data_IF_792927547051
#
_entry.id   IF_792927547051
#
_cell.length_a   1.000
_cell.length_b   1.000
_cell.length_c   1.000
_cell.angle_alpha   90.00
_cell.angle_beta   90.00
_cell.angle_gamma   90.00
#
_symmetry.space_group_name_H-M   'P 1'
#
loop_
_entity.id
_entity.type
_entity.pdbx_description
1 polymer ?
#
# COMPACT_ATOMS: atom_id res chain seq x y z
N UNK A 1 -3.13 -16.92 20.80
CA UNK A 1 -4.24 -16.51 20.04
C UNK A 1 -4.00 -16.08 18.85
N UNK A 2 -4.98 -16.91 17.51
CA UNK A 2 -4.54 -16.38 16.57
C UNK A 2 -5.30 -14.93 15.88
N UNK A 3 -4.67 -13.95 16.18
CA UNK A 3 -5.44 -12.54 15.98
C UNK A 3 -4.54 -12.45 14.77
N UNK A 4 -5.24 -12.55 13.38
CA UNK A 4 -4.36 -12.45 12.09
C UNK A 4 -5.41 -11.66 11.61
N UNK A 5 -7.01 -11.90 11.88
CA UNK A 5 -7.97 -11.39 10.62
C UNK A 5 -7.68 -9.68 10.60
N UNK A 6 -7.82 -9.07 11.22
CA UNK A 6 -8.22 -7.96 11.75
C UNK A 6 -7.30 -6.78 11.50
N UNK A 7 -5.72 -6.70 11.68
CA UNK A 7 -4.78 -5.65 11.23
C UNK A 7 -4.19 -5.74 9.54
N UNK A 8 -4.51 -7.16 9.34
CA UNK A 8 -4.27 -7.34 7.80
C UNK A 8 -5.36 -6.61 6.76
N UNK A 9 -7.03 -6.95 7.48
CA UNK A 9 -8.23 -5.88 6.94
C UNK A 9 -7.39 -4.87 6.58
N UNK A 10 -7.35 -4.04 7.90
CA UNK A 10 -6.95 -2.48 8.07
C UNK A 10 -5.83 -2.46 7.13
N UNK A 11 -4.49 -2.82 7.42
CA UNK A 11 -3.51 -2.36 6.28
C UNK A 11 -4.48 -2.43 4.72
N UNK A 12 -5.08 -3.58 4.31
CA UNK A 12 -5.77 -3.53 2.94
C UNK A 12 -6.72 -2.44 2.82
N UNK A 13 -7.31 -1.84 3.75
CA UNK A 13 -7.84 -0.71 3.39
C UNK A 13 -7.53 0.78 3.44
N UNK A 14 -6.18 0.66 3.94
CA UNK A 14 -5.64 1.86 4.01
C UNK A 14 -4.77 2.37 2.43
N UNK A 15 -4.23 0.71 2.49
CA UNK A 15 -3.49 0.62 0.71
C UNK A 15 -4.37 1.18 -0.22
N UNK A 16 -5.67 0.44 -0.11
CA UNK A 16 -6.71 0.79 -1.27
C UNK A 16 -7.06 2.31 -1.14
N UNK A 17 -7.27 2.84 -0.28
CA UNK A 17 -7.67 4.17 0.61
C UNK A 17 -6.50 5.10 -0.16
N UNK A 18 -5.10 4.89 -0.33
CA UNK A 18 -4.02 5.76 -0.61
C UNK A 18 -4.07 5.59 -2.46
N UNK A 19 -4.03 4.19 -2.42
CA UNK A 19 -4.46 3.77 -3.91
C UNK A 19 -5.81 4.81 -4.42
N UNK A 20 -6.56 4.98 -4.18
CA UNK A 20 -7.82 5.46 -4.86
C UNK A 20 -7.43 7.59 -4.83
N UNK A 21 -6.57 8.03 -3.46
CA UNK A 21 -5.99 9.41 -3.78
C UNK A 21 -5.01 9.58 -4.81
N UNK A 22 -4.04 8.67 -4.91
CA UNK A 22 -3.06 8.48 -5.84
C UNK A 22 -3.33 7.99 -8.00
N UNK A 23 -4.48 7.26 -7.45
CA UNK A 23 -4.48 6.86 -9.00
C UNK A 23 -6.02 7.11 -9.44
N UNK A 24 -6.90 7.73 -8.57
CA UNK A 24 -8.03 7.73 -8.53
C UNK A 24 -9.11 6.85 -8.45
N UNK A 25 -10.53 7.26 -8.24
CA UNK A 25 -11.91 6.53 -8.32
C UNK A 25 -12.20 5.50 -8.69
N UNK A 26 -11.89 5.70 -10.17
CA UNK A 26 -12.03 5.00 -11.43
C UNK A 26 -11.17 3.84 -11.31
N UNK A 27 -9.51 3.85 -11.15
CA UNK A 27 -9.20 3.17 -11.14
C UNK A 27 -9.27 2.24 -9.96
N UNK A 28 -9.44 2.17 -8.71
CA UNK A 28 -9.78 1.36 -7.62
C UNK A 28 -11.19 0.63 -8.00
N UNK A 29 -11.91 0.93 -8.79
CA UNK A 29 -13.49 0.60 -9.26
C UNK A 29 -13.19 -0.48 -10.27
N UNK A 30 -12.12 -0.83 -10.95
CA UNK A 30 -11.90 -1.86 -11.79
C UNK A 30 -12.77 -3.33 -11.31
N UNK A 31 -12.85 -4.07 -12.34
CA UNK A 31 -13.23 -5.60 -11.40
C UNK A 31 -12.17 -6.44 -11.04
N UNK A 32 -10.71 -6.20 -11.17
CA UNK A 32 -9.33 -6.75 -11.12
C UNK A 32 -9.02 -6.52 -9.38
N UNK A 33 -9.86 -5.33 -8.86
CA UNK A 33 -9.88 -5.23 -6.88
C UNK A 33 -11.35 -5.84 -6.88
N UNK A 34 -11.84 -6.40 -7.35
CA UNK A 34 -13.18 -7.27 -6.47
C UNK A 34 -12.63 -7.93 -5.23
N UNK A 35 -11.77 -8.89 -5.65
CA UNK A 35 -10.96 -10.05 -3.91
C UNK A 35 -11.01 -9.04 -2.74
N UNK A 36 -10.07 -8.18 -2.95
CA UNK A 36 -9.51 -6.94 -2.70
C UNK A 36 -10.67 -6.47 -1.75
N UNK A 37 -12.14 -6.07 -1.92
CA UNK A 37 -13.20 -5.44 -1.73
C UNK A 37 -13.68 -6.26 -1.09
N UNK A 38 -14.24 -7.64 -1.32
CA UNK A 38 -14.68 -8.69 -0.85
C UNK A 38 -14.23 -8.90 0.83
N UNK A 39 -12.93 -8.74 0.47
CA UNK A 39 -11.89 -8.99 1.74
C UNK A 39 -12.14 -7.73 2.74
N UNK A 40 -12.01 -6.95 2.36
CA UNK A 40 -11.75 -5.06 3.28
C UNK A 40 -13.66 -5.56 3.59
N UNK A 41 -14.72 -5.64 2.94
CA UNK A 41 -15.78 -5.46 3.88
C UNK A 41 -16.39 -6.79 4.13
N UNK A 42 -16.24 -7.95 3.63
CA UNK A 42 -16.92 -9.03 4.16
C UNK A 42 -15.84 -10.27 4.87
N UNK A 43 -14.14 -9.79 4.62
CA UNK A 43 -13.52 -11.00 5.17
C UNK A 43 -13.47 -12.22 4.37
N UNK A 44 -13.81 -12.10 3.05
CA UNK A 44 -13.88 -13.62 2.18
C UNK A 44 -12.34 -13.46 1.60
N UNK A 45 -11.85 -14.63 1.49
CA UNK A 45 -10.32 -14.88 0.22
C UNK A 45 -8.69 -14.72 1.86
N UNK A 46 -9.27 -15.23 2.75
CA UNK A 46 -8.74 -15.05 3.88
C UNK A 46 -7.41 -15.42 3.91
N UNK A 47 -7.35 -16.95 3.57
CA UNK A 47 -6.30 -17.48 3.00
C UNK A 47 -4.45 -16.80 2.67
N UNK A 48 -5.76 -16.29 1.20
CA UNK A 48 -4.74 -15.09 0.19
C UNK A 48 -4.49 -13.71 1.34
N UNK A 49 -5.01 -13.06 1.83
CA UNK A 49 -4.68 -11.72 2.49
C UNK A 49 -4.25 -11.79 3.93
N UNK A 50 -4.34 -12.57 4.22
CA UNK A 50 -4.24 -12.77 6.29
C UNK A 50 -2.47 -13.70 6.29
N UNK A 51 -2.25 -14.32 5.20
CA UNK A 51 -0.84 -14.77 4.76
C UNK A 51 0.00 -13.60 3.76
N UNK A 52 -0.43 -12.50 3.74
CA UNK A 52 0.24 -11.48 2.25
C UNK A 52 1.62 -11.55 2.78
N UNK A 53 2.75 -10.93 1.84
CA UNK A 53 4.34 -11.03 2.49
C UNK A 53 4.40 -10.44 3.78
N UNK A 54 5.75 -10.94 4.52
CA UNK A 54 6.30 -10.10 5.35
C UNK A 54 6.82 -8.96 5.04
N UNK A 55 6.85 -7.57 5.68
CA UNK A 55 7.17 -6.23 5.42
C UNK A 55 9.12 -6.41 5.69
N UNK A 56 9.66 -6.29 4.77
CA UNK A 56 11.18 -6.10 5.06
C UNK A 56 11.62 -4.69 5.88
N UNK A 57 12.48 -4.59 6.52
CA UNK A 57 12.64 -2.96 7.25
C UNK A 57 13.38 -2.57 5.90
N UNK A 58 14.67 -3.18 5.14
CA UNK A 58 15.58 -2.88 4.46
C UNK A 58 15.37 -2.48 3.13
N UNK A 59 13.49 -2.01 2.68
CA UNK A 59 13.24 -1.10 1.68
C UNK A 59 13.52 -0.16 1.76
N UNK A 60 14.00 0.28 0.39
CA UNK A 60 14.65 1.71 -0.06
C UNK A 60 14.39 2.72 0.34
N UNK A 61 12.75 3.05 0.51
CA UNK A 61 12.21 4.03 0.77
C UNK A 61 12.30 4.27 2.34
N UNK A 62 12.81 3.48 2.91
CA UNK A 62 12.90 3.41 4.30
C UNK A 62 13.73 4.33 4.53
N UNK A 63 15.09 4.47 3.93
CA UNK A 63 16.55 5.18 4.09
C UNK A 63 16.28 6.59 3.43
N UNK A 64 15.21 6.86 2.83
CA UNK A 64 14.70 8.16 2.08
C UNK A 64 13.77 8.75 2.75
N UNK A 65 12.27 8.61 3.06
CA UNK A 65 11.42 9.45 4.03
C UNK A 65 11.68 9.83 4.93
N UNK A 66 10.91 11.01 5.94
CA UNK A 66 11.35 11.12 7.20
C UNK A 66 11.14 10.14 8.30
N UNK A 67 12.20 10.34 9.27
CA UNK A 67 11.53 9.51 10.62
C UNK A 67 10.42 9.64 10.98
N UNK A 68 10.27 8.24 11.61
CA UNK A 68 8.72 7.89 12.23
C UNK A 68 7.53 8.37 11.21
N UNK A 69 7.58 8.58 10.35
CA UNK A 69 6.71 8.71 9.36
C UNK A 69 5.93 7.09 8.78
N UNK A 70 4.40 7.41 8.63
CA UNK A 70 3.73 6.24 8.17
C UNK A 70 3.77 7.06 6.23
N UNK A 71 3.93 5.33 5.83
CA UNK A 71 3.58 5.54 3.94
C UNK A 71 3.12 4.45 3.67
N UNK A 72 2.44 4.56 2.58
CA UNK A 72 2.08 3.47 1.11
C UNK A 72 2.64 3.43 0.25
N UNK A 73 3.14 2.57 -0.45
CA UNK A 73 4.17 2.67 -1.35
C UNK A 73 3.49 1.35 -2.80
N UNK A 74 3.44 1.54 -4.11
CA UNK A 74 2.72 0.94 -4.96
C UNK A 74 3.67 0.53 -6.11
N UNK A 75 3.22 -0.48 -6.42
CA UNK A 75 3.98 -0.88 -7.59
C UNK A 75 3.57 -2.11 -8.18
N UNK A 76 4.30 -2.72 -9.38
CA UNK A 76 3.42 -3.52 -10.23
C UNK A 76 4.85 -4.72 -10.39
N UNK A 77 4.23 -5.99 -9.21
CA UNK A 77 5.15 -6.66 -9.76
C UNK A 77 4.50 -8.01 -10.64
N UNK A 78 5.49 -8.28 -11.74
CA UNK A 78 4.86 -8.89 -13.03
C UNK A 78 3.37 -8.14 -13.44
N UNK A 79 2.26 -9.10 -12.96
CA UNK A 79 1.00 -8.00 -13.30
C UNK A 79 0.23 -8.33 -12.17
N UNK A 80 0.80 -8.24 -11.46
CA UNK A 80 0.03 -8.13 -9.67
C UNK A 80 0.24 -6.32 -9.40
N UNK A 81 -0.67 -6.02 -9.06
CA UNK A 81 -0.56 -4.17 -8.41
C UNK A 81 -0.70 -4.59 -6.53
N UNK A 82 0.56 -4.44 -6.30
CA UNK A 82 0.92 -4.54 -4.87
C UNK A 82 1.52 -3.03 -4.28
N UNK A 83 0.39 -3.23 -2.88
CA UNK A 83 0.69 -2.30 -2.09
C UNK A 83 1.97 -2.43 -1.01
N UNK A 84 2.12 -1.60 -0.31
CA UNK A 84 3.21 -1.83 0.74
C UNK A 84 3.04 -0.75 1.70
N UNK A 85 2.49 -0.89 2.93
CA UNK A 85 2.12 -0.09 3.75
C UNK A 85 2.99 -0.04 5.18
N UNK A 86 3.77 0.76 5.51
CA UNK A 86 4.63 1.15 6.84
C UNK A 86 4.16 1.54 7.81
N UNK A 87 4.20 1.81 8.99
CA UNK A 87 4.02 2.69 10.22
C UNK A 87 5.54 2.94 11.10
N UNK A 88 5.78 3.98 11.42
CA UNK A 88 6.96 3.97 12.13
C UNK A 88 8.36 3.05 11.59
N UNK A 89 8.80 3.49 10.01
CA UNK A 89 9.74 2.38 9.46
C UNK A 89 10.11 1.00 9.88
N UNK A 90 9.22 0.68 10.70
CA UNK A 90 9.15 -0.92 11.81
C UNK A 90 8.50 -2.02 11.91
N UNK A 91 7.11 -1.53 11.40
CA UNK A 91 6.11 -2.44 10.96
C UNK A 91 5.30 -2.27 9.91
N UNK A 92 5.00 -2.76 9.18
CA UNK A 92 4.31 -2.72 7.88
C UNK A 92 3.93 -4.40 7.20
N UNK A 93 3.17 -4.25 6.08
CA UNK A 93 2.37 -5.52 5.21
C UNK A 93 2.62 -5.05 3.86
N UNK A 94 2.99 -6.21 2.98
CA UNK A 94 3.01 -6.04 1.50
C UNK A 94 1.41 -6.94 1.79
N UNK A 95 0.56 -6.42 0.32
CA UNK A 95 -0.43 -6.60 -0.11
C UNK A 95 -0.89 -6.48 -1.11
N UNK A 96 -1.31 -7.88 -2.32
CA UNK A 96 -1.47 -7.97 -3.61
C UNK A 96 -2.80 -7.26 -4.09
N UNK A 97 -2.97 -6.31 -4.18
CA UNK A 97 -4.05 -5.74 -4.26
C UNK A 97 -5.39 -5.91 -5.72
N UNK A 98 -4.70 -6.18 -6.61
CA UNK A 98 -5.30 -6.40 -8.04
C UNK A 98 -4.41 -7.39 -9.06
N UNK A 99 -4.56 -7.66 -9.80
CA UNK A 99 -3.90 -8.63 -10.60
C UNK A 99 -4.78 -8.43 -12.09
N UNK A 100 -4.04 -7.71 -12.97
CA UNK A 100 -4.15 -7.22 -14.09
C UNK A 100 -3.68 -8.25 -15.64
N UNK A 101 -4.02 -8.24 -16.48
CA UNK A 101 -3.85 -8.72 -18.21
C UNK A 101 -2.73 -7.85 -18.38
N UNK A 102 -2.11 -6.49 -18.37
CA UNK A 102 -1.02 -5.81 -18.48
C UNK A 102 -0.88 -4.73 -17.56
N UNK A 103 0.61 -3.93 -17.56
CA UNK A 103 1.05 -3.53 -16.74
C UNK A 103 0.54 -2.14 -16.77
N UNK A 104 -1.00 -1.68 -15.80
CA UNK A 104 -1.20 -0.25 -16.28
C UNK A 104 -0.82 0.99 -15.64
N UNK A 105 0.47 0.75 -14.51
CA UNK A 105 1.45 1.68 -13.83
C UNK A 105 2.73 1.30 -13.71
N UNK A 106 3.66 2.00 -14.78
CA UNK A 106 5.00 1.89 -15.05
C UNK A 106 5.77 2.27 -14.11
N UNK A 107 5.59 2.92 -13.22
CA UNK A 107 6.08 3.92 -11.99
C UNK A 107 6.06 3.55 -10.90
N UNK A 108 6.63 3.44 -9.74
CA UNK A 108 6.69 3.90 -8.07
C UNK A 108 5.68 4.87 -7.81
N UNK A 109 5.16 4.57 -7.01
CA UNK A 109 4.28 5.88 -6.43
C UNK A 109 4.04 5.95 -4.82
N UNK A 110 4.06 6.79 -4.02
CA UNK A 110 4.05 6.10 -2.85
C UNK A 110 3.47 7.81 -2.31
N UNK A 111 2.48 7.52 -0.52
CA UNK A 111 1.90 8.47 0.00
C UNK A 111 2.86 8.31 0.83
N UNK A 112 2.90 9.46 2.01
CA UNK A 112 3.92 9.84 2.85
C UNK A 112 3.47 10.29 3.77
N UNK A 113 2.37 9.86 5.30
CA UNK A 113 2.47 10.82 5.72
C UNK A 113 3.26 11.04 7.11
N UNK A 114 3.91 12.42 7.18
CA UNK A 114 5.07 13.25 8.07
C UNK A 114 4.45 14.12 9.18
N UNK A 115 3.56 13.08 10.01
CA UNK A 115 3.38 13.60 11.25
C UNK A 115 4.04 14.75 11.93
N UNK A 116 5.19 14.62 12.24
CA UNK A 116 6.37 15.48 12.70
C UNK A 116 6.04 16.80 12.71
N UNK A 117 6.43 16.70 10.94
CA UNK A 117 6.44 18.20 9.88
C UNK A 117 4.70 18.65 9.95
N UNK A 118 3.77 17.99 10.43
CA UNK A 118 2.79 17.80 9.91
C UNK A 118 2.51 18.65 8.81
N UNK A 119 2.81 17.10 7.11
CA UNK A 119 2.82 17.22 6.20
C UNK A 119 2.63 15.64 5.20
N UNK A 120 1.47 15.92 4.77
CA UNK A 120 1.95 14.97 3.75
C UNK A 120 2.27 15.12 2.12
N UNK A 121 2.99 13.86 1.97
CA UNK A 121 3.77 14.14 0.52
C UNK A 121 3.13 12.91 -0.48
N UNK A 122 2.76 13.46 -1.87
CA UNK A 122 3.16 12.38 -3.20
C UNK A 122 4.54 12.49 -3.07
N UNK A 123 5.14 10.75 -3.22
CA UNK A 123 6.50 10.36 -3.70
C UNK A 123 7.16 11.07 -4.28
N UNK A 124 6.80 11.66 -5.49
CA UNK A 124 7.62 13.14 -6.46
C UNK A 124 7.83 14.17 -5.88
N UNK A 125 6.39 14.67 -5.30
CA UNK A 125 6.65 16.04 -4.88
C UNK A 125 7.73 15.67 -3.29
N UNK A 126 7.69 14.86 -2.47
CA UNK A 126 8.61 14.57 -1.60
C UNK A 126 10.11 14.58 -1.83
N UNK A 127 10.36 13.65 -3.17
CA UNK A 127 11.70 13.52 -3.92
C UNK A 127 12.20 14.98 -4.56
N UNK A 128 11.64 15.70 -4.98
CA UNK A 128 11.51 17.28 -5.88
C UNK A 128 11.96 18.07 -4.34
N UNK A 129 11.72 17.82 -3.63
CA UNK A 129 12.05 18.46 -2.11
C UNK A 129 13.62 18.05 -1.47
N UNK A 130 14.06 16.88 -1.72
CA UNK A 130 14.68 16.63 -0.96
C UNK A 130 16.14 17.15 -2.26
N UNK A 131 15.88 18.08 -3.76
CA UNK A 131 17.27 17.98 -4.52
C UNK A 131 16.76 20.11 -3.77
#
# INVERSE_FOLDING_TARGET
MKEIPANARVCTKILLNAAAYLYGWDFVMQSEFADVKEWILEGKHEDFFSNGPSFNPDVVINKIVPPDSHWCEFAMAGRRFVGVVCFYRSWGRVVPLAEFHERPIPDINAFICDWRNKKDYKFIDYLEKLH
#
